data_IF_034633746732
#
_entry.id   IF_034633746732
#
_cell.length_a   1.000
_cell.length_b   1.000
_cell.length_c   1.000
_cell.angle_alpha   90.00
_cell.angle_beta   90.00
_cell.angle_gamma   90.00
#
_symmetry.space_group_name_H-M   'P 1'
#
loop_
_entity.id
_entity.type
_entity.pdbx_description
1 polymer ?
#
# COMPACT_ATOMS: atom_id res chain seq x y z
N UNK A 1 11.35 13.13 17.77
CA UNK A 1 12.19 12.25 17.60
C UNK A 1 11.68 10.48 18.05
N UNK A 2 10.62 10.53 19.08
CA UNK A 2 10.25 9.53 19.54
C UNK A 2 8.99 8.67 18.52
N UNK A 3 7.84 10.13 18.24
CA UNK A 3 7.27 9.53 16.89
C UNK A 3 7.50 9.15 15.72
N UNK A 4 8.62 9.32 15.10
CA UNK A 4 9.46 9.24 14.03
C UNK A 4 9.79 7.48 14.36
N UNK A 5 10.51 7.24 15.30
CA UNK A 5 10.86 6.30 15.76
C UNK A 5 10.12 4.88 15.94
N UNK A 6 8.46 5.32 15.97
CA UNK A 6 7.26 4.42 16.79
C UNK A 6 6.87 4.20 15.43
N UNK A 7 6.83 5.18 14.17
CA UNK A 7 6.41 5.21 12.90
C UNK A 7 7.23 4.03 12.21
N UNK A 8 8.64 4.40 12.32
CA UNK A 8 9.39 3.19 11.94
C UNK A 8 9.28 1.69 12.41
N UNK A 9 9.05 1.63 13.42
CA UNK A 9 8.74 0.61 14.31
C UNK A 9 7.46 -0.49 13.78
N UNK A 10 6.47 0.40 13.74
CA UNK A 10 5.18 -0.11 13.25
C UNK A 10 5.49 -0.31 11.93
N UNK A 11 6.29 0.47 10.85
CA UNK A 11 5.99 -0.17 9.63
C UNK A 11 6.63 -1.01 9.34
N UNK A 12 7.91 -1.30 9.91
CA UNK A 12 8.81 -2.81 10.42
C UNK A 12 8.24 -3.82 10.67
N UNK A 13 7.24 -3.71 11.73
CA UNK A 13 6.22 -4.77 12.47
C UNK A 13 5.07 -5.18 11.21
N UNK A 14 4.40 -4.27 10.20
CA UNK A 14 3.87 -4.33 9.04
C UNK A 14 4.10 -5.02 8.05
N UNK A 15 5.50 -4.88 7.92
CA UNK A 15 6.93 -5.60 6.68
C UNK A 15 7.12 -6.83 7.28
N UNK A 16 7.41 -7.70 8.46
CA UNK A 16 7.83 -8.42 8.77
C UNK A 16 6.41 -9.47 8.77
N UNK A 17 5.04 -9.41 9.14
CA UNK A 17 4.06 -9.49 9.53
C UNK A 17 3.48 -10.13 7.89
N UNK A 18 3.47 -9.23 6.99
CA UNK A 18 3.27 -9.56 5.59
C UNK A 18 4.45 -10.59 5.02
N UNK A 19 5.43 -10.87 5.55
CA UNK A 19 6.58 -11.61 4.72
C UNK A 19 6.28 -12.84 5.58
N UNK A 20 5.65 -13.16 6.39
CA UNK A 20 5.26 -14.02 7.60
C UNK A 20 6.59 -15.09 7.17
N UNK A 21 6.97 -14.60 8.03
CA UNK A 21 8.59 -15.85 7.89
C UNK A 21 8.11 -16.75 8.77
N UNK A 22 7.72 -17.51 9.31
CA UNK A 22 7.00 -18.58 9.94
C UNK A 22 6.44 -19.35 9.13
N UNK A 23 5.83 -18.64 7.83
CA UNK A 23 5.02 -19.82 7.27
C UNK A 23 3.76 -20.09 7.66
N UNK A 24 3.20 -19.48 8.84
CA UNK A 24 1.91 -20.00 8.94
C UNK A 24 1.66 -20.90 10.26
N UNK A 25 3.62 -21.35 10.62
CA UNK A 25 3.37 -22.32 11.80
C UNK A 25 3.26 -22.09 12.72
N UNK A 26 3.03 -20.61 12.97
CA UNK A 26 2.47 -19.12 14.26
C UNK A 26 1.73 -18.61 13.99
N UNK A 27 0.45 -19.67 13.60
CA UNK A 27 -0.72 -18.91 13.57
C UNK A 27 -1.66 -18.14 14.95
N UNK A 28 -1.23 -16.45 14.88
CA UNK A 28 -1.79 -15.71 16.44
C UNK A 28 -3.42 -15.63 16.09
N UNK A 29 -4.00 -15.71 14.72
CA UNK A 29 -5.37 -15.69 14.40
C UNK A 29 -5.65 -17.04 13.35
N UNK A 30 -6.43 -17.72 13.45
CA UNK A 30 -6.93 -19.05 12.75
C UNK A 30 -7.43 -18.31 11.43
N UNK A 31 -6.61 -18.90 10.47
CA UNK A 31 -6.35 -18.67 9.10
C UNK A 31 -7.85 -19.17 8.61
N UNK A 32 -8.60 -19.55 9.29
CA UNK A 32 -9.77 -20.31 8.00
C UNK A 32 -11.05 -19.45 8.63
N UNK A 33 -11.09 -18.00 8.72
CA UNK A 33 -12.27 -17.58 8.50
C UNK A 33 -11.65 -16.52 7.30
N UNK A 34 -12.47 -17.19 6.15
CA UNK A 34 -11.69 -16.27 4.74
C UNK A 34 -12.25 -14.85 4.90
N UNK A 35 -12.22 -14.10 5.88
CA UNK A 35 -12.70 -12.48 5.97
C UNK A 35 -12.17 -11.79 6.74
N UNK A 36 -11.05 -12.56 7.68
CA UNK A 36 -10.38 -11.86 8.95
C UNK A 36 -9.11 -11.84 8.72
N UNK A 37 -8.58 -12.95 8.14
CA UNK A 37 -7.22 -13.09 7.72
C UNK A 37 -6.35 -12.86 6.84
N UNK A 38 -7.50 -12.11 5.73
CA UNK A 38 -7.14 -11.42 4.95
C UNK A 38 -7.05 -9.90 4.76
N UNK A 39 -7.85 -9.56 5.89
CA UNK A 39 -7.97 -8.50 5.99
C UNK A 39 -6.72 -7.95 7.46
N UNK A 40 -6.38 -8.92 8.05
CA UNK A 40 -5.29 -8.21 8.96
C UNK A 40 -4.25 -7.96 7.68
N UNK A 41 -3.81 -8.68 6.91
CA UNK A 41 -2.72 -8.79 5.94
C UNK A 41 -2.94 -7.15 5.24
N UNK A 42 -3.93 -6.95 4.82
CA UNK A 42 -4.34 -5.58 4.33
C UNK A 42 -4.25 -4.47 4.95
N UNK A 43 -4.66 -4.74 6.33
CA UNK A 43 -4.26 -3.78 7.47
C UNK A 43 -2.60 -3.17 7.31
N UNK A 44 -1.70 -4.88 7.75
CA UNK A 44 -0.49 -4.46 7.86
C UNK A 44 0.31 -3.83 6.69
N UNK A 45 -0.76 -4.19 5.41
CA UNK A 45 0.15 -3.76 4.15
C UNK A 45 -0.07 -2.29 4.22
N UNK A 46 -1.49 -1.99 4.61
CA UNK A 46 -1.40 -0.27 4.67
C UNK A 46 -0.77 0.56 5.81
N UNK A 47 -0.31 -0.50 6.55
CA UNK A 47 0.47 0.29 7.79
C UNK A 47 1.71 0.98 7.11
N UNK A 48 2.19 -0.50 6.58
CA UNK A 48 3.36 -0.32 6.01
C UNK A 48 3.90 1.06 4.74
N UNK A 49 2.53 1.13 3.69
CA UNK A 49 2.58 2.11 3.22
C UNK A 49 2.48 3.82 3.39
N UNK A 50 1.53 3.52 4.62
CA UNK A 50 1.71 4.74 5.51
C UNK A 50 2.41 5.18 6.54
N UNK A 51 3.41 4.10 6.90
CA UNK A 51 4.28 4.36 7.39
C UNK A 51 5.63 4.92 6.12
N UNK A 52 5.80 4.04 4.48
CA UNK A 52 6.93 4.71 3.98
C UNK A 52 6.08 6.54 3.86
N UNK A 53 4.93 6.36 3.68
CA UNK A 53 5.14 7.62 2.92
C UNK A 53 4.83 8.98 4.37
N UNK A 54 4.92 8.67 5.42
CA UNK A 54 5.22 9.62 6.37
C UNK A 54 6.75 9.70 6.11
N UNK A 55 7.73 9.23 5.69
CA UNK A 55 8.81 9.47 5.52
C UNK A 55 9.33 10.03 3.98
N UNK A 56 8.30 10.71 2.80
CA UNK A 56 7.98 10.71 2.19
C UNK A 56 8.35 9.66 0.80
N UNK A 57 8.58 8.68 0.89
CA UNK A 57 8.49 7.64 -0.02
C UNK A 57 6.94 7.19 -0.60
N UNK A 58 5.80 7.46 -1.35
CA UNK A 58 4.89 7.18 -1.33
C UNK A 58 4.89 5.94 -2.73
N UNK A 59 4.79 4.90 -2.35
CA UNK A 59 4.75 4.10 -3.42
C UNK A 59 3.52 3.48 -4.39
N UNK A 60 2.40 4.41 -3.88
CA UNK A 60 1.16 4.54 -4.33
C UNK A 60 1.16 5.31 -5.65
N UNK A 61 2.45 5.95 -6.00
CA UNK A 61 1.97 6.60 -7.10
C UNK A 61 2.43 6.06 -8.50
N UNK A 62 3.15 5.11 -8.17
CA UNK A 62 3.59 4.05 -9.12
C UNK A 62 2.01 3.19 -9.53
N UNK A 63 1.62 2.54 -8.65
CA UNK A 63 0.46 1.92 -8.82
C UNK A 63 -0.38 2.99 -9.56
N UNK A 64 -0.96 4.14 -9.29
CA UNK A 64 -1.81 4.97 -10.13
C UNK A 64 -1.07 5.46 -11.35
N UNK A 65 -0.25 5.78 -12.06
CA UNK A 65 0.67 5.60 -13.12
C UNK A 65 -0.12 4.46 -14.15
N UNK A 66 -0.26 3.34 -14.05
CA UNK A 66 -0.51 2.12 -14.69
C UNK A 66 -2.19 2.15 -14.65
N UNK A 67 -2.73 2.66 -14.03
CA UNK A 67 -4.44 2.97 -14.26
C UNK A 67 -4.71 4.16 -15.38
N UNK A 68 -3.95 4.95 -15.37
CA UNK A 68 -3.82 6.35 -16.14
C UNK A 68 -3.11 5.98 -16.97
N UNK A 69 -2.91 4.91 -18.42
CA UNK A 69 -2.19 4.51 -18.97
C UNK A 69 -3.16 3.68 -19.51
N UNK A 70 -4.34 3.16 -19.27
CA UNK A 70 -5.54 2.59 -20.27
C UNK A 70 -6.11 4.18 -20.84
N UNK A 71 -5.86 4.54 -21.84
CA UNK A 71 -6.92 5.79 -22.19
C UNK A 71 -7.69 4.92 -22.72
N UNK A 72 -8.78 5.42 -22.69
CA UNK A 72 -10.13 5.66 -23.28
C UNK A 72 -9.07 6.26 -25.15
N UNK A 73 -9.69 5.26 -25.77
CA UNK A 73 -9.05 5.73 -26.75
C UNK A 73 -9.74 6.81 -28.05
N UNK A 74 -9.78 8.11 -27.52
CA UNK A 74 -9.49 9.34 -28.31
C UNK A 74 -8.83 10.61 -27.87
N UNK A 75 -7.59 10.37 -28.77
CA UNK A 75 -7.16 11.80 -28.48
C UNK A 75 -8.07 12.61 -29.14
N UNK A 76 -8.55 14.13 -28.89
CA UNK A 76 -8.66 15.28 -29.44
C UNK A 76 -8.28 16.32 -29.13
N UNK A 77 -6.82 17.13 -29.20
CA UNK A 77 -6.75 18.39 -28.91
C UNK A 77 -7.74 19.35 -29.72
N UNK A 78 -8.38 20.36 -29.21
CA UNK A 78 -8.69 21.39 -29.86
C UNK A 78 -8.79 22.28 -28.78
N UNK A 79 -7.98 23.35 -28.10
CA UNK A 79 -8.44 24.16 -27.91
C UNK A 79 -8.70 25.02 -28.75
N UNK A 80 -9.22 26.21 -28.18
CA UNK A 80 -9.67 27.79 -28.63
C UNK A 80 -9.05 27.83 -29.87
N UNK A 81 -9.20 28.71 -31.10
CA UNK A 81 -8.24 29.68 -31.92
C UNK A 81 -8.23 30.47 -30.84
N UNK A 82 -6.65 30.80 -30.52
CA UNK A 82 -6.48 32.64 -30.04
C UNK A 82 -6.71 33.47 -31.36
N UNK A 83 -6.88 34.56 -30.96
CA UNK A 83 -7.67 35.62 -31.04
C UNK A 83 -7.33 35.74 -32.96
#
# INVERSE_FOLDING_TARGET
MIKNILVALAGLIGLVYILNPTAGIIELIPDNIPIVGNLDEAAAAALVLAALRYYGVDLTGFLRRKFKDDPDGKKNQDGPPKP
#
